data_IF_402040580211
#
_entry.id   IF_402040580211
#
_cell.length_a   1.000
_cell.length_b   1.000
_cell.length_c   1.000
_cell.angle_alpha   90.00
_cell.angle_beta   90.00
_cell.angle_gamma   90.00
#
_symmetry.space_group_name_H-M   'P 1'
#
loop_
_entity.id
_entity.type
_entity.pdbx_description
1 polymer ?
#
# COMPACT_ATOMS: atom_id res chain seq x y z
N UNK A 1 2.77 43.17 -52.31
CA UNK A 1 1.71 42.25 -52.30
C UNK A 1 2.59 40.61 -52.07
N UNK A 2 2.73 39.73 -51.31
CA UNK A 2 1.75 38.54 -51.05
C UNK A 2 1.75 37.88 -51.89
N UNK A 3 2.22 36.68 -51.78
CA UNK A 3 1.96 35.76 -51.44
C UNK A 3 3.60 35.05 -50.60
N UNK A 4 3.82 34.16 -49.88
CA UNK A 4 4.46 33.25 -49.34
C UNK A 4 3.52 31.76 -49.29
N UNK A 5 4.16 30.84 -49.97
CA UNK A 5 3.36 29.47 -50.03
C UNK A 5 3.80 28.77 -48.69
N UNK A 6 2.90 28.58 -47.33
CA UNK A 6 2.94 27.66 -46.82
C UNK A 6 3.36 26.17 -46.53
N UNK A 7 4.64 25.79 -46.56
CA UNK A 7 4.64 23.96 -46.37
C UNK A 7 3.81 23.53 -45.44
N UNK A 8 3.33 22.65 -45.50
CA UNK A 8 2.56 22.05 -45.32
C UNK A 8 3.67 20.57 -44.19
N UNK A 9 3.72 20.71 -42.96
CA UNK A 9 4.83 20.03 -41.91
C UNK A 9 3.58 19.11 -41.52
N UNK A 10 3.25 18.13 -41.75
CA UNK A 10 2.43 17.22 -41.01
C UNK A 10 3.47 16.43 -39.95
N UNK A 11 3.67 17.10 -39.08
CA UNK A 11 4.54 16.25 -37.58
C UNK A 11 3.58 15.71 -37.13
N UNK A 12 3.34 14.43 -37.65
CA UNK A 12 3.00 13.49 -37.12
C UNK A 12 3.31 13.12 -35.76
N UNK A 13 2.99 13.62 -34.19
CA UNK A 13 3.17 13.26 -33.06
C UNK A 13 3.21 11.93 -32.72
N UNK A 14 3.91 11.28 -32.45
CA UNK A 14 4.00 9.73 -32.07
C UNK A 14 3.51 9.81 -30.49
N UNK A 15 2.28 9.64 -30.29
CA UNK A 15 1.80 9.78 -28.88
C UNK A 15 2.03 8.20 -28.35
N UNK A 16 3.09 8.02 -27.92
CA UNK A 16 3.65 6.60 -27.30
C UNK A 16 2.75 6.92 -26.38
N UNK A 17 1.17 5.96 -25.93
CA UNK A 17 0.38 6.10 -24.90
C UNK A 17 1.38 4.80 -23.68
N UNK A 18 2.30 4.86 -23.11
CA UNK A 18 2.54 4.36 -21.43
C UNK A 18 1.54 3.65 -21.38
N UNK A 19 0.89 2.64 -21.45
CA UNK A 19 0.09 1.92 -20.69
C UNK A 19 0.74 1.70 -19.02
N UNK A 20 0.83 2.34 -17.98
CA UNK A 20 1.22 2.12 -17.01
C UNK A 20 0.24 0.58 -16.39
N UNK A 21 1.06 -0.34 -16.11
CA UNK A 21 0.15 -1.11 -15.43
C UNK A 21 -0.47 -0.64 -14.12
N UNK A 22 -1.76 -0.73 -14.34
CA UNK A 22 -2.58 -0.64 -13.37
C UNK A 22 -2.42 -1.40 -12.61
N UNK A 23 -1.61 -1.78 -11.89
CA UNK A 23 -1.57 -2.81 -10.78
C UNK A 23 -2.97 -2.65 -9.43
N UNK A 24 -3.72 -2.94 -10.32
CA UNK A 24 -5.16 -2.85 -9.10
C UNK A 24 -4.76 -4.00 -8.14
N UNK A 25 -5.40 -4.06 -6.93
CA UNK A 25 -5.43 -4.71 -5.75
C UNK A 25 -4.33 -4.73 -4.85
N UNK A 26 -4.41 -4.31 -3.43
CA UNK A 26 -3.36 -5.11 -2.91
C UNK A 26 -3.16 -6.19 -3.22
N UNK A 27 -1.82 -6.84 -3.51
CA UNK A 27 -1.32 -8.04 -3.99
C UNK A 27 -2.11 -9.43 -2.97
N UNK A 28 -2.77 -10.39 -3.41
CA UNK A 28 -3.60 -11.15 -2.80
C UNK A 28 -2.64 -11.84 -1.54
N UNK A 29 -1.07 -11.80 -1.78
CA UNK A 29 -0.24 -12.49 -0.50
C UNK A 29 -0.37 -11.66 0.69
N UNK A 30 -0.87 -10.07 0.37
CA UNK A 30 -0.51 -9.04 1.39
C UNK A 30 -2.06 -9.17 2.86
N UNK A 31 -2.96 -9.67 2.04
CA UNK A 31 -4.68 -10.00 2.84
C UNK A 31 -4.33 -11.08 4.11
N UNK A 32 -3.02 -11.48 3.85
CA UNK A 32 -3.08 -12.92 4.76
C UNK A 32 -2.11 -12.56 6.21
N UNK A 33 -1.35 -11.53 6.01
CA UNK A 33 -0.71 -10.64 7.20
C UNK A 33 -1.65 -10.40 8.47
N UNK A 34 -2.68 -9.57 7.64
CA UNK A 34 -4.11 -9.12 8.29
C UNK A 34 -4.73 -10.06 8.94
N UNK A 35 -4.83 -11.34 8.41
CA UNK A 35 -5.74 -12.90 9.09
C UNK A 35 -4.98 -14.10 9.54
N UNK A 36 -4.02 -14.35 9.56
CA UNK A 36 -3.39 -15.25 9.90
C UNK A 36 -2.34 -15.24 11.43
N UNK A 37 -1.82 -15.99 11.82
CA UNK A 37 -1.09 -16.19 12.53
C UNK A 37 -0.02 -16.73 12.13
N UNK A 38 0.95 -15.59 12.47
CA UNK A 38 2.68 -16.20 11.71
C UNK A 38 2.51 -17.73 12.25
N UNK A 39 3.03 -18.55 10.69
CA UNK A 39 3.77 -19.55 10.92
C UNK A 39 4.73 -19.37 12.12
N UNK A 40 5.43 -20.48 12.66
CA UNK A 40 6.83 -19.98 13.42
C UNK A 40 7.77 -20.74 12.84
N UNK A 41 8.15 -20.06 11.53
CA UNK A 41 8.90 -19.97 10.72
C UNK A 41 10.03 -19.12 11.18
N UNK A 42 11.60 -19.88 11.34
CA UNK A 42 12.41 -18.90 11.32
C UNK A 42 13.24 -17.71 10.22
N UNK A 43 13.59 -17.15 10.81
CA UNK A 43 14.32 -16.22 9.67
C UNK A 43 14.96 -16.36 8.60
N UNK A 44 16.33 -18.13 9.31
CA UNK A 44 16.97 -18.81 8.55
C UNK A 44 16.16 -19.24 7.72
N UNK A 45 14.54 -20.23 8.22
CA UNK A 45 14.28 -20.81 7.38
C UNK A 45 13.64 -20.42 6.16
N UNK A 46 13.53 -19.02 5.97
CA UNK A 46 12.50 -18.16 5.30
C UNK A 46 13.34 -18.07 4.16
N UNK A 47 14.80 -17.22 4.55
CA UNK A 47 16.15 -17.02 3.59
C UNK A 47 16.31 -18.35 2.97
N UNK A 48 16.40 -19.62 3.55
CA UNK A 48 16.92 -20.95 2.84
C UNK A 48 15.78 -20.85 1.57
N UNK A 49 14.42 -21.03 1.97
CA UNK A 49 13.05 -21.03 1.01
C UNK A 49 13.48 -20.10 -0.03
N UNK A 50 13.73 -18.99 0.18
CA UNK A 50 13.48 -17.97 -0.85
C UNK A 50 14.78 -18.07 -2.05
N UNK A 51 15.44 -19.05 -1.67
CA UNK A 51 16.58 -19.29 -2.25
C UNK A 51 16.14 -20.00 -3.83
N UNK A 52 14.92 -20.77 -3.59
CA UNK A 52 14.40 -21.52 -4.22
C UNK A 52 12.72 -21.27 -4.75
N UNK A 53 12.18 -20.29 -4.05
CA UNK A 53 10.72 -19.70 -4.27
C UNK A 53 10.61 -18.42 -4.19
N UNK A 54 9.74 -17.60 -4.59
CA UNK A 54 9.49 -16.36 -3.68
C UNK A 54 8.61 -16.86 -2.60
N UNK A 55 8.60 -15.82 -1.60
CA UNK A 55 8.24 -15.97 -0.29
C UNK A 55 7.80 -14.68 0.02
N UNK A 56 6.35 -14.65 0.85
CA UNK A 56 5.82 -13.64 1.23
C UNK A 56 5.64 -13.73 2.93
N UNK A 57 6.55 -13.06 3.65
CA UNK A 57 6.98 -13.16 5.00
C UNK A 57 5.64 -12.07 5.86
N UNK A 58 4.99 -12.53 7.03
CA UNK A 58 4.40 -11.25 7.53
C UNK A 58 5.06 -10.91 9.04
N UNK A 59 5.60 -9.97 9.75
CA UNK A 59 6.03 -9.77 10.92
C UNK A 59 5.14 -9.23 11.36
N UNK A 60 3.98 -9.74 11.88
CA UNK A 60 3.08 -10.01 13.08
C UNK A 60 2.91 -10.56 14.55
N UNK A 61 4.18 -10.81 14.64
CA UNK A 61 4.68 -11.33 16.08
C UNK A 61 5.72 -10.82 16.75
N UNK A 62 5.87 -10.53 18.44
CA UNK A 62 6.56 -9.51 19.14
C UNK A 62 7.54 -10.62 19.23
N UNK A 63 8.73 -10.41 18.71
CA UNK A 63 10.26 -11.49 19.04
C UNK A 63 10.48 -12.28 18.56
N UNK A 64 9.76 -12.65 17.03
CA UNK A 64 10.34 -13.65 16.13
C UNK A 64 11.33 -13.65 15.11
N UNK A 65 11.43 -12.28 14.94
CA UNK A 65 12.80 -11.60 14.42
C UNK A 65 13.06 -10.30 14.96
N UNK A 66 14.30 -10.38 14.90
CA UNK A 66 14.93 -8.83 15.45
C UNK A 66 14.57 -7.82 14.33
N UNK A 67 15.56 -6.55 14.55
CA UNK A 67 15.37 -5.65 13.36
C UNK A 67 16.72 -6.53 12.54
N UNK A 68 18.05 -6.59 12.87
CA UNK A 68 18.86 -7.39 12.19
C UNK A 68 18.28 -8.73 10.87
N UNK A 69 17.46 -9.22 11.70
CA UNK A 69 17.11 -10.71 10.81
C UNK A 69 16.24 -9.99 9.64
N UNK A 70 15.15 -8.98 9.94
CA UNK A 70 14.51 -8.34 9.00
C UNK A 70 15.40 -7.38 8.29
N UNK A 71 16.46 -6.91 8.18
CA UNK A 71 17.38 -6.38 7.56
C UNK A 71 17.95 -7.63 6.62
N UNK A 72 17.94 -8.54 7.44
CA UNK A 72 18.87 -9.33 6.58
C UNK A 72 17.56 -10.13 4.84
N UNK A 73 16.36 -10.52 5.83
CA UNK A 73 15.63 -10.79 4.95
C UNK A 73 15.05 -10.02 3.49
N UNK A 74 15.05 -8.62 3.84
CA UNK A 74 14.73 -7.20 3.26
C UNK A 74 16.01 -7.17 2.08
N UNK A 75 16.93 -7.50 2.10
CA UNK A 75 17.88 -7.91 1.09
C UNK A 75 17.68 -9.17 0.43
N UNK A 76 16.77 -10.32 0.18
CA UNK A 76 16.55 -11.24 -0.82
C UNK A 76 15.63 -10.62 -1.49
N UNK A 77 15.59 -10.57 -2.32
CA UNK A 77 14.60 -9.83 -3.31
C UNK A 77 13.33 -10.63 -3.85
N UNK A 78 13.70 -12.29 -3.50
CA UNK A 78 12.46 -13.26 -3.72
C UNK A 78 11.81 -13.20 -2.29
N UNK A 79 12.12 -12.36 -0.94
CA UNK A 79 10.98 -12.11 -0.31
C UNK A 79 10.24 -10.57 0.11
N UNK A 80 9.10 -10.85 -0.05
CA UNK A 80 7.67 -9.62 -0.15
C UNK A 80 7.84 -9.84 1.58
N UNK A 81 8.16 -8.53 2.29
CA UNK A 81 8.19 -8.37 3.82
C UNK A 81 6.58 -7.66 3.84
N UNK A 82 6.11 -8.47 4.49
CA UNK A 82 4.70 -7.10 5.97
C UNK A 82 5.34 -6.56 7.09
N UNK A 83 5.13 -5.75 7.62
CA UNK A 83 5.65 -5.27 9.23
C UNK A 83 4.13 -4.97 9.61
N UNK A 84 3.77 -5.53 10.58
CA UNK A 84 2.69 -4.57 11.35
C UNK A 84 3.03 -3.78 12.23
N UNK A 85 2.30 -3.00 12.58
CA UNK A 85 2.90 -1.33 13.81
C UNK A 85 2.17 -2.18 14.67
N UNK A 86 1.14 -2.65 15.47
CA UNK A 86 0.66 -3.16 16.38
C UNK A 86 1.26 -3.85 17.18
N UNK A 87 1.85 -5.52 15.91
CA UNK A 87 2.51 -6.43 16.12
C UNK A 87 3.87 -6.68 15.97
N UNK A 88 4.86 -5.50 16.09
CA UNK A 88 5.75 -5.07 16.50
C UNK A 88 6.02 -4.24 17.43
N UNK A 89 7.63 -4.08 17.81
CA UNK A 89 8.13 -2.86 18.83
C UNK A 89 8.89 -2.01 17.61
N UNK A 90 9.01 -2.08 16.64
CA UNK A 90 9.65 -0.93 15.85
C UNK A 90 9.30 0.20 15.75
N UNK A 91 10.32 1.40 16.33
CA UNK A 91 10.20 3.28 16.08
C UNK A 91 10.50 3.61 14.44
N UNK A 92 10.32 4.48 14.63
CA UNK A 92 10.46 5.50 13.63
C UNK A 92 11.69 5.13 12.34
N UNK A 93 12.58 5.41 13.94
CA UNK A 93 13.86 5.16 12.98
C UNK A 93 14.31 3.87 12.81
N UNK A 94 13.72 2.43 13.44
CA UNK A 94 13.82 1.48 12.67
C UNK A 94 13.03 1.07 11.42
N UNK A 95 11.98 1.64 11.32
CA UNK A 95 11.45 1.10 10.32
C UNK A 95 12.10 2.63 9.02
N UNK A 96 12.60 3.92 9.05
CA UNK A 96 12.99 4.33 8.04
C UNK A 96 14.89 3.36 7.87
N UNK A 97 15.65 2.70 8.92
CA UNK A 97 16.28 1.96 8.04
C UNK A 97 16.08 0.45 8.03
N UNK A 98 14.94 0.16 8.24
CA UNK A 98 14.62 -1.11 7.22
C UNK A 98 14.32 -0.56 5.56
N UNK A 99 13.80 0.58 5.64
CA UNK A 99 13.41 1.14 3.99
C UNK A 99 14.96 1.65 3.25
N UNK A 100 15.61 1.80 3.92
CA UNK A 100 16.95 1.94 3.29
C UNK A 100 17.65 0.76 2.74
N UNK A 101 17.06 -0.52 3.41
CA UNK A 101 17.61 -1.84 3.45
C UNK A 101 16.85 -2.34 2.31
N UNK A 102 15.47 -2.22 1.50
CA UNK A 102 14.79 -2.65 0.94
C UNK A 102 13.47 -2.68 1.25
N UNK A 103 12.53 -2.32 0.26
CA UNK A 103 10.94 -2.32 0.41
C UNK A 103 10.27 -3.32 1.17
N UNK A 104 9.56 -2.89 1.79
CA UNK A 104 8.49 -3.80 2.60
C UNK A 104 6.59 -3.09 2.46
N UNK A 105 6.41 -3.92 2.91
CA UNK A 105 4.71 -3.27 2.85
C UNK A 105 4.64 -3.00 4.49
N UNK A 106 4.00 -1.90 5.04
CA UNK A 106 3.77 -1.24 6.17
C UNK A 106 2.41 -1.29 6.67
N UNK A 107 1.50 -2.21 7.40
CA UNK A 107 0.60 -1.95 8.00
C UNK A 107 0.03 -0.94 9.33
N UNK A 108 -0.65 -0.15 8.81
CA UNK A 108 -0.71 0.81 9.81
C UNK A 108 -1.85 0.71 10.25
N UNK A 109 -2.05 -0.42 11.61
CA UNK A 109 -3.03 -0.94 12.57
C UNK A 109 -3.10 -0.21 13.79
N UNK A 110 -2.59 0.79 14.17
CA UNK A 110 -2.01 1.50 14.86
C UNK A 110 -1.39 2.71 14.99
N UNK A 111 -1.84 3.75 16.04
CA UNK A 111 -1.66 5.27 16.49
C UNK A 111 -0.20 5.29 16.63
N UNK A 112 0.84 4.15 17.15
CA UNK A 112 1.98 4.39 17.38
C UNK A 112 2.99 5.66 16.42
N UNK A 113 2.69 5.57 15.70
CA UNK A 113 3.35 6.00 14.17
C UNK A 113 2.60 7.13 13.92
N UNK A 114 3.38 8.43 14.53
CA UNK A 114 2.35 9.65 13.96
C UNK A 114 2.36 9.95 12.44
N UNK A 115 1.21 10.74 12.32
CA UNK A 115 1.14 10.66 10.28
C UNK A 115 2.42 11.55 9.68
N UNK A 116 2.53 12.47 10.46
CA UNK A 116 3.91 12.83 9.77
C UNK A 116 5.09 11.81 9.48
N UNK A 117 5.36 11.12 10.46
CA UNK A 117 6.47 10.02 9.82
C UNK A 117 5.82 9.03 9.10
N UNK A 118 4.62 8.44 9.28
CA UNK A 118 4.28 7.80 7.81
C UNK A 118 4.83 8.23 6.65
N UNK A 119 4.74 9.45 6.33
CA UNK A 119 4.75 10.09 5.22
C UNK A 119 6.24 10.07 4.72
N UNK A 120 7.25 10.27 5.45
CA UNK A 120 8.78 9.82 5.33
C UNK A 120 8.56 8.46 5.07
N UNK A 121 8.41 7.49 6.02
CA UNK A 121 8.66 6.48 5.78
C UNK A 121 8.25 6.02 4.61
N UNK A 122 7.23 6.52 3.83
CA UNK A 122 6.82 6.14 2.61
C UNK A 122 7.65 6.36 1.33
N UNK A 123 8.25 7.36 2.00
CA UNK A 123 9.24 8.37 0.49
C UNK A 123 10.71 7.60 0.63
N UNK A 124 10.94 7.24 2.05
CA UNK A 124 11.90 6.24 2.38
C UNK A 124 11.93 4.76 1.24
N UNK A 125 10.51 4.26 1.10
CA UNK A 125 10.32 2.96 -0.03
C UNK A 125 9.71 2.13 0.41
N UNK A 126 8.71 2.53 1.96
CA UNK A 126 7.68 1.87 2.01
C UNK A 126 6.08 1.57 1.60
N UNK A 127 5.96 1.18 1.62
CA UNK A 127 4.37 0.48 0.96
C UNK A 127 3.69 0.80 1.72
N UNK A 128 2.29 1.73 2.29
CA UNK A 128 1.68 2.03 3.37
C UNK A 128 0.43 0.90 3.04
N UNK A 129 -0.23 0.03 3.87
CA UNK A 129 -1.42 0.17 4.11
C UNK A 129 -2.09 0.27 5.62
N UNK A 130 -3.11 1.33 5.16
CA UNK A 130 -3.58 2.08 6.49
C UNK A 130 -4.84 1.19 6.94
N UNK A 131 -5.03 0.68 7.72
CA UNK A 131 -6.39 -0.32 8.50
C UNK A 131 -7.23 0.78 9.20
N UNK A 132 -8.45 1.04 8.29
CA UNK A 132 -9.50 2.14 8.77
C UNK A 132 -9.81 2.30 10.67
N UNK A 133 -9.86 0.43 10.81
CA UNK A 133 -10.47 0.27 12.26
C UNK A 133 -9.13 0.88 12.64
N UNK A 134 -7.95 1.10 12.89
CA UNK A 134 -6.87 1.33 14.57
C UNK A 134 -5.92 2.09 14.14
N UNK A 135 -5.72 2.91 12.49
CA UNK A 135 -4.74 3.56 12.62
C UNK A 135 -5.09 4.91 13.08
N UNK A 136 -6.23 5.34 13.39
CA UNK A 136 -6.62 6.86 13.91
C UNK A 136 -6.64 7.94 13.29
N UNK A 137 -6.67 7.74 11.95
CA UNK A 137 -6.04 8.70 10.95
C UNK A 137 -7.64 9.37 10.54
N UNK A 138 -7.49 10.60 10.07
CA UNK A 138 -8.95 10.91 9.68
C UNK A 138 -8.98 11.37 8.53
N UNK A 139 -10.24 11.20 7.59
CA UNK A 139 -10.01 11.51 6.51
C UNK A 139 -9.29 12.55 6.02
N UNK A 140 -8.98 13.92 6.67
CA UNK A 140 -8.17 14.96 5.95
C UNK A 140 -6.82 14.08 6.19
N UNK A 141 -6.74 13.86 6.95
CA UNK A 141 -4.92 12.83 7.33
C UNK A 141 -4.15 12.14 6.60
N UNK A 142 -5.79 10.82 5.39
CA UNK A 142 -5.10 10.16 4.45
C UNK A 142 -5.04 10.80 3.15
N UNK A 143 -5.52 12.09 3.28
CA UNK A 143 -5.73 12.87 1.88
C UNK A 143 -4.23 13.24 2.17
N UNK A 144 -3.90 14.25 3.42
CA UNK A 144 -2.38 14.57 2.74
C UNK A 144 -1.11 13.35 2.74
N UNK A 145 -1.65 11.99 3.17
CA UNK A 145 -0.43 11.46 2.76
C UNK A 145 -0.69 10.84 1.27
N UNK A 146 -1.68 10.92 0.82
CA UNK A 146 -1.91 10.38 -0.92
C UNK A 146 -1.38 11.35 -1.65
N UNK A 147 -1.17 12.87 -1.07
CA UNK A 147 -0.82 13.57 -2.11
C UNK A 147 0.97 13.96 -1.98
N UNK A 148 1.63 12.86 -0.83
CA UNK A 148 2.96 13.06 -0.85
C UNK A 148 3.38 11.42 -1.53
N UNK A 149 2.59 10.25 -1.29
CA UNK A 149 2.67 8.96 -1.62
C UNK A 149 1.63 8.16 -2.34
N UNK A 150 1.00 7.08 -2.59
CA UNK A 150 0.30 6.41 -3.32
C UNK A 150 0.37 5.48 -2.26
N UNK A 151 -0.90 5.04 -1.21
CA UNK A 151 -0.94 4.08 -0.64
C UNK A 151 -2.56 3.13 -0.51
N UNK A 152 -2.45 1.68 0.21
CA UNK A 152 -3.72 1.37 0.17
C UNK A 152 -4.46 1.38 1.42
N UNK A 153 -6.07 1.94 1.42
CA UNK A 153 -6.64 2.10 2.75
C UNK A 153 -7.86 0.71 2.27
N UNK A 154 -7.20 -0.29 3.44
CA UNK A 154 -7.89 -1.64 3.72
C UNK A 154 -9.13 -1.08 4.56
N UNK A 155 -10.34 -0.63 4.41
CA UNK A 155 -11.87 -0.40 5.10
C UNK A 155 -12.30 -1.74 5.42
N UNK A 156 -11.66 -1.91 6.93
CA UNK A 156 -11.93 -2.89 7.56
C UNK A 156 -13.27 -2.63 8.66
N UNK A 157 -13.86 -1.36 9.19
CA UNK A 157 -14.58 -0.54 9.66
C UNK A 157 -15.88 -0.01 9.44
N UNK A 158 -16.88 0.67 10.24
CA UNK A 158 -17.88 1.72 9.18
C UNK A 158 -16.88 3.02 8.70
N UNK A 159 -17.79 3.16 7.58
CA UNK A 159 -17.19 4.60 6.62
C UNK A 159 -18.23 4.95 6.21
N UNK A 160 -17.93 6.38 5.48
CA UNK A 160 -19.35 6.96 4.50
C UNK A 160 -18.49 6.51 3.22
N UNK A 161 -19.93 6.43 2.07
CA UNK A 161 -19.34 6.94 0.95
C UNK A 161 -19.23 8.07 0.39
N UNK A 162 -18.76 8.74 1.02
CA UNK A 162 -18.36 10.78 0.60
C UNK A 162 -16.80 10.56 0.85
N UNK A 163 -16.47 9.71 1.84
CA UNK A 163 -15.23 9.68 2.43
C UNK A 163 -14.38 9.01 1.82
N UNK A 164 -14.91 7.95 1.11
CA UNK A 164 -14.20 6.87 0.05
C UNK A 164 -14.08 7.69 -0.89
N UNK A 165 -15.10 8.40 -1.52
CA UNK A 165 -15.34 8.97 -2.87
C UNK A 165 -13.74 10.16 -2.82
N UNK A 166 -14.06 10.33 -2.17
CA UNK A 166 -12.66 11.73 -1.76
C UNK A 166 -11.13 11.58 -1.66
N UNK A 167 -11.40 9.93 -1.32
CA UNK A 167 -10.03 8.94 -1.32
C UNK A 167 -9.94 8.82 -2.64
N UNK A 168 -10.27 8.53 -3.37
CA UNK A 168 -10.22 7.51 -4.88
C UNK A 168 -10.17 8.49 -5.33
N UNK A 169 -10.49 9.82 -5.33
CA UNK A 169 -10.92 10.92 -6.16
C UNK A 169 -8.86 11.71 -6.29
N UNK A 170 -8.40 11.08 -5.16
CA UNK A 170 -7.05 11.67 -5.20
C UNK A 170 -6.04 10.52 -5.29
N UNK A 171 -6.02 9.32 -5.78
CA UNK A 171 -5.79 8.08 -5.88
C UNK A 171 -5.17 6.95 -4.93
N UNK A 172 -6.56 6.98 -3.92
CA UNK A 172 -6.25 6.05 -2.82
C UNK A 172 -6.63 4.79 -3.68
N UNK A 173 -5.61 3.64 -3.25
CA UNK A 173 -6.39 2.66 -3.53
C UNK A 173 -7.05 2.15 -2.03
N UNK A 174 -8.33 1.85 -2.57
CA UNK A 174 -9.64 1.52 -1.78
C UNK A 174 -9.61 -0.06 -1.32
N UNK A 175 -9.46 -0.77 -0.64
CA UNK A 175 -9.93 -1.87 0.11
C UNK A 175 -11.08 -2.19 0.59
N UNK A 176 -12.33 -2.34 0.04
CA UNK A 176 -13.57 -2.16 0.43
C UNK A 176 -14.11 -3.98 1.31
N UNK A 177 -13.95 -4.21 2.75
CA UNK A 177 -14.09 -5.28 3.25
C UNK A 177 -16.25 -5.45 3.20
N UNK A 178 -16.33 -5.25 2.55
CA UNK A 178 -17.58 -5.66 2.26
C UNK A 178 -19.06 -6.31 3.69
N UNK A 179 -18.36 -6.95 4.73
CA UNK A 179 -19.02 -7.60 5.43
C UNK A 179 -18.66 -6.60 7.04
N UNK A 180 -17.76 -5.54 6.61
CA UNK A 180 -16.97 -4.41 7.78
C UNK A 180 -17.42 -2.95 7.98
N UNK A 181 -17.28 -2.45 6.45
CA UNK A 181 -17.26 -1.11 6.16
C UNK A 181 -18.94 -0.55 5.96
N UNK A 182 -19.73 -1.36 6.48
CA UNK A 182 -21.28 -0.88 7.02
C UNK A 182 -21.77 -0.27 5.41
N UNK A 183 -21.16 -0.09 4.64
CA UNK A 183 -21.49 0.32 2.86
C UNK A 183 -22.44 -0.63 2.54
N UNK A 184 -23.99 0.10 1.97
CA UNK A 184 -24.50 -0.59 1.05
C UNK A 184 -23.98 -1.10 -0.27
N UNK A 185 -24.47 -1.98 -1.13
CA UNK A 185 -24.13 -2.43 -2.39
C UNK A 185 -23.91 -1.14 -3.50
N UNK A 186 -25.48 -0.19 -3.29
CA UNK A 186 -25.19 1.12 -3.65
C UNK A 186 -24.28 2.30 -3.72
N UNK A 187 -23.56 2.09 -2.46
CA UNK A 187 -22.32 3.04 -2.02
C UNK A 187 -21.22 2.83 -2.74
N UNK A 188 -20.90 1.22 -2.26
CA UNK A 188 -19.73 0.58 -3.36
C UNK A 188 -19.77 0.71 -4.76
N UNK A 189 -20.98 0.96 -5.28
CA UNK A 189 -21.01 0.69 -6.47
C UNK A 189 -21.13 2.80 -7.39
N UNK A 190 -21.12 2.92 -6.33
CA UNK A 190 -20.82 4.78 -6.42
C UNK A 190 -19.11 5.07 -5.91
N UNK A 191 -18.90 4.46 -5.14
CA UNK A 191 -17.20 4.75 -4.63
C UNK A 191 -16.56 4.04 -6.26
N UNK A 192 -16.65 3.04 -6.66
CA UNK A 192 -16.03 2.17 -7.70
C UNK A 192 -16.26 3.45 -9.29
N UNK A 193 -17.71 3.64 -9.57
CA UNK A 193 -18.02 4.79 -10.36
C UNK A 193 -16.99 6.21 -10.66
N UNK A 194 -16.35 6.32 -9.36
CA UNK A 194 -14.79 7.55 -9.26
C UNK A 194 -13.87 7.16 -10.47
N UNK A 195 -13.89 5.67 -9.41
CA UNK A 195 -12.79 5.07 -10.59
C UNK A 195 -12.44 3.81 -10.12
N UNK A 196 -12.77 2.85 -10.73
CA UNK A 196 -12.75 1.29 -10.63
C UNK A 196 -11.17 0.49 -10.64
N UNK A 197 -10.11 0.99 -11.11
CA UNK A 197 -9.15 0.46 -11.34
C UNK A 197 -8.20 0.46 -9.67
N UNK A 198 -9.41 1.74 -9.13
CA UNK A 198 -8.47 2.09 -7.71
C UNK A 198 -9.49 1.10 -6.12
N UNK A 199 -10.42 0.71 -6.66
CA UNK A 199 -11.59 -0.14 -5.75
C UNK A 199 -11.70 -1.82 -5.97
N UNK A 200 -11.13 -2.30 -5.24
CA UNK A 200 -10.88 -3.57 -4.74
C UNK A 200 -11.93 -3.95 -3.29
N UNK A 201 -13.16 -5.03 -3.90
CA UNK A 201 -13.60 -5.34 -2.89
C UNK A 201 -14.00 -6.76 -2.33
N UNK A 202 -13.66 -7.07 -1.13
CA UNK A 202 -12.85 -7.98 -0.98
C UNK A 202 -14.71 -9.02 0.30
N UNK A 203 -14.86 -9.93 0.49
CA UNK A 203 -15.89 -10.37 1.29
C UNK A 203 -15.44 -10.18 2.86
#
# INVERSE_FOLDING_TARGET
MKVLGFTSSLLFALMTCFSLPSMAALPPQFSECLNGDSGTVSSGDIADIAKVSKVTYCQNQLGLTNKLDTQELLKNKNIQLGISIAKTNYTREDLMDLAKTGSYVLYVDSTRIPKEYLIDIAKAGAQLVIISATAGLSTFDLRDIARAKSFVYNVNSAVTKDDLKSLVDVGVQVVIRSNQSALTKDDIVEVARVNSDLVTVMP
#
